data_IF_193076535928
#
_entry.id   IF_193076535928
#
_cell.length_a   1.000
_cell.length_b   1.000
_cell.length_c   1.000
_cell.angle_alpha   90.00
_cell.angle_beta   90.00
_cell.angle_gamma   90.00
#
_symmetry.space_group_name_H-M   'P 1'
#
loop_
_entity.id
_entity.type
_entity.pdbx_description
1 polymer ?
#
# COMPACT_ATOMS: atom_id res chain seq x y z
N UNK A 1 11.16 -0.59 -0.84
CA UNK A 1 9.58 -0.75 -0.91
C UNK A 1 9.30 -0.61 -2.17
N UNK A 2 9.65 0.91 -2.79
CA UNK A 2 8.43 1.74 -3.71
C UNK A 2 9.47 1.15 -4.99
N UNK A 3 10.05 0.36 -5.13
CA UNK A 3 9.99 0.13 -6.77
C UNK A 3 9.49 -1.16 -6.58
N UNK A 4 9.14 -2.22 -5.95
CA UNK A 4 8.47 -3.38 -5.46
C UNK A 4 6.95 -2.87 -5.87
N UNK A 5 6.64 -2.01 -4.84
CA UNK A 5 5.44 -1.42 -4.96
C UNK A 5 4.67 -1.34 -6.14
N UNK A 6 5.55 -0.24 -6.95
CA UNK A 6 5.47 0.00 -8.69
C UNK A 6 5.57 -1.48 -9.69
N UNK A 7 6.22 -2.46 -9.34
CA UNK A 7 6.31 -3.67 -9.81
C UNK A 7 5.12 -4.49 -9.78
N UNK A 8 4.66 -4.52 -8.67
CA UNK A 8 3.12 -5.58 -8.05
C UNK A 8 2.49 -4.48 -8.79
N UNK A 9 1.89 -3.35 -8.97
CA UNK A 9 0.78 -2.41 -9.43
C UNK A 9 1.17 -2.71 -10.69
N UNK A 10 2.17 -2.70 -11.96
CA UNK A 10 1.76 -2.89 -13.27
C UNK A 10 1.81 -4.54 -13.75
N UNK A 11 1.76 -5.45 -12.81
CA UNK A 11 1.74 -6.75 -13.00
C UNK A 11 0.06 -7.20 -12.48
N UNK A 12 -0.03 -6.57 -11.43
CA UNK A 12 -1.46 -6.97 -10.65
C UNK A 12 -2.70 -5.71 -10.67
N UNK A 13 -2.15 -4.81 -10.87
CA UNK A 13 -3.06 -3.42 -10.68
C UNK A 13 -3.48 -3.30 -9.33
N UNK A 14 -2.97 -4.54 -8.40
CA UNK A 14 -3.13 -4.13 -6.70
C UNK A 14 -2.32 -3.92 -5.79
N UNK A 15 -1.34 -3.44 -5.13
CA UNK A 15 -1.11 -4.18 -3.81
C UNK A 15 -1.71 -4.00 -2.41
N UNK A 16 -0.93 -4.69 -1.61
CA UNK A 16 -1.91 -4.93 0.07
C UNK A 16 -0.60 -4.64 0.85
N UNK A 17 -0.49 -4.02 1.79
CA UNK A 17 0.14 -3.60 2.72
C UNK A 17 -0.17 -4.02 4.15
N UNK A 18 0.79 -4.53 4.75
CA UNK A 18 0.32 -4.61 6.38
C UNK A 18 1.39 -3.85 7.22
N UNK A 19 1.27 -3.00 7.90
CA UNK A 19 2.12 -2.51 8.56
C UNK A 19 1.50 -2.03 10.45
N UNK A 20 2.42 -2.49 10.99
CA UNK A 20 2.56 -2.47 12.28
C UNK A 20 3.05 -1.71 13.35
N UNK A 21 2.84 -0.32 13.94
CA UNK A 21 3.32 0.60 14.70
C UNK A 21 3.64 1.85 13.64
N UNK A 22 4.03 2.71 14.38
CA UNK A 22 4.08 3.98 13.54
C UNK A 22 5.47 4.18 12.79
N UNK A 23 6.41 3.69 13.22
CA UNK A 23 7.64 3.75 12.12
C UNK A 23 7.12 2.50 10.66
N UNK A 24 6.71 1.82 10.75
CA UNK A 24 6.28 0.75 9.71
C UNK A 24 5.29 1.59 9.01
N UNK A 25 3.93 2.63 9.01
CA UNK A 25 3.69 2.89 8.61
C UNK A 25 4.20 4.32 7.85
N UNK A 26 4.88 4.54 8.86
CA UNK A 26 5.83 5.90 7.78
C UNK A 26 6.37 5.36 6.81
N UNK A 27 6.74 4.35 7.10
CA UNK A 27 8.17 3.80 5.95
C UNK A 27 7.15 3.72 4.45
N UNK A 28 6.17 2.90 5.04
CA UNK A 28 5.16 2.61 3.98
C UNK A 28 4.31 3.67 3.14
N UNK A 29 3.94 4.87 3.75
CA UNK A 29 3.18 5.56 3.43
C UNK A 29 4.58 6.61 2.25
N UNK A 30 6.07 6.66 3.15
CA UNK A 30 6.98 7.34 2.33
C UNK A 30 7.31 6.01 0.75
N UNK A 31 7.19 4.88 0.83
CA UNK A 31 7.23 4.11 -0.46
C UNK A 31 6.11 4.53 -1.10
N UNK A 32 4.89 4.46 -1.07
CA UNK A 32 3.35 4.37 -1.76
C UNK A 32 3.48 5.85 -2.32
N UNK A 33 3.98 7.30 -2.29
CA UNK A 33 4.25 8.26 -2.26
C UNK A 33 5.43 8.17 -3.56
N UNK A 34 6.57 7.68 -3.27
CA UNK A 34 7.91 7.53 -4.46
C UNK A 34 7.34 6.82 -5.74
N UNK A 35 6.48 5.84 -5.27
CA UNK A 35 5.56 4.77 -6.16
C UNK A 35 4.77 5.46 -7.09
N UNK A 36 3.92 6.41 -6.79
CA UNK A 36 3.10 7.06 -7.36
C UNK A 36 3.44 7.65 -8.22
N UNK A 37 5.44 8.21 -8.13
CA UNK A 37 6.11 9.29 -8.74
C UNK A 37 6.78 7.70 -9.95
N UNK A 38 6.73 6.42 -10.15
CA UNK A 38 7.27 5.29 -10.85
C UNK A 38 5.83 4.99 -11.87
N UNK A 39 5.00 4.81 -11.44
CA UNK A 39 3.20 4.55 -12.31
C UNK A 39 3.05 5.54 -12.90
N UNK A 40 3.26 7.07 -12.34
CA UNK A 40 2.08 8.00 -13.37
C UNK A 40 2.66 8.10 -14.88
N UNK A 41 3.75 7.99 -15.26
CA UNK A 41 4.55 7.78 -16.59
C UNK A 41 3.45 6.88 -17.21
N UNK A 42 2.81 6.13 -16.59
CA UNK A 42 1.85 4.47 -17.28
C UNK A 42 0.67 5.35 -17.19
N UNK A 43 0.07 6.72 -16.92
CA UNK A 43 -1.36 6.66 -16.94
C UNK A 43 -1.36 6.37 -15.78
N UNK A 44 -1.54 5.93 -13.97
CA UNK A 44 -1.76 5.37 -13.55
C UNK A 44 -1.70 5.98 -12.31
N UNK A 45 -2.81 6.77 -12.23
CA UNK A 45 -3.06 7.30 -10.90
C UNK A 45 -3.51 6.87 -9.62
N UNK A 46 -2.30 6.91 -8.52
CA UNK A 46 -2.56 5.99 -7.57
C UNK A 46 -3.06 6.70 -6.22
N UNK A 47 -4.00 5.86 -5.86
CA UNK A 47 -4.65 6.08 -4.03
C UNK A 47 -4.01 4.99 -3.39
N UNK A 48 -4.69 5.13 -2.05
CA UNK A 48 -4.64 4.22 -1.26
C UNK A 48 -5.99 4.44 -0.02
N UNK A 49 -6.01 3.24 0.53
CA UNK A 49 -7.38 3.05 1.53
C UNK A 49 -6.71 2.05 2.27
N UNK A 50 -6.33 2.95 3.67
CA UNK A 50 -6.35 2.41 4.88
C UNK A 50 -7.41 1.76 5.50
N UNK A 51 -7.24 1.05 6.53
CA UNK A 51 -8.47 -0.57 6.81
C UNK A 51 -7.47 -0.64 8.15
N UNK A 52 -8.32 -0.93 9.28
CA UNK A 52 -7.78 -1.93 10.46
C UNK A 52 -7.88 -2.90 10.18
N UNK A 53 -6.82 -3.80 10.61
CA UNK A 53 -7.01 -5.61 10.71
C UNK A 53 -6.62 -6.19 12.08
N UNK A 54 -6.82 -6.93 12.36
CA UNK A 54 -5.98 -8.02 13.05
C UNK A 54 -5.24 -8.97 12.62
N UNK A 55 -4.14 -9.36 13.06
CA UNK A 55 -3.00 -10.07 12.71
C UNK A 55 -2.51 -10.91 13.64
N UNK A 56 -2.03 -12.17 13.93
CA UNK A 56 -1.25 -13.11 14.75
C UNK A 56 -0.15 -12.53 14.57
N UNK A 57 0.59 -12.90 15.65
CA UNK A 57 2.40 -12.24 15.56
C UNK A 57 2.92 -12.95 16.68
N UNK A 58 3.27 -13.76 16.80
CA UNK A 58 4.21 -14.50 18.10
C UNK A 58 2.81 -15.44 19.18
N UNK A 59 1.94 -15.49 18.62
CA UNK A 59 0.70 -16.34 18.99
C UNK A 59 -0.17 -15.35 19.96
N UNK A 60 0.07 -13.88 19.50
CA UNK A 60 -0.53 -12.78 20.60
C UNK A 60 -1.26 -12.12 18.81
N UNK A 61 -2.42 -11.45 19.28
CA UNK A 61 -3.20 -10.67 18.60
C UNK A 61 -3.09 -9.32 18.59
N UNK A 62 -2.77 -8.63 17.35
CA UNK A 62 -2.17 -7.30 17.07
C UNK A 62 -3.22 -6.82 16.05
N UNK A 63 -3.34 -5.36 16.45
CA UNK A 63 -4.05 -4.46 15.39
C UNK A 63 -3.47 -4.05 15.10
N UNK A 64 -3.27 -4.37 13.27
CA UNK A 64 -2.19 -3.02 12.13
C UNK A 64 -3.19 -2.96 11.58
N UNK A 65 -2.70 -1.86 10.45
CA UNK A 65 -3.02 -0.87 9.60
C UNK A 65 -3.18 -2.05 8.11
N UNK A 66 -3.76 -2.56 7.35
CA UNK A 66 -3.95 -2.76 5.96
C UNK A 66 -3.97 -1.42 4.85
N UNK A 67 -2.78 -1.25 4.40
CA UNK A 67 -3.01 -0.69 3.18
C UNK A 67 -3.21 -0.49 1.84
N UNK A 68 -4.58 -0.70 1.28
CA UNK A 68 -4.89 -0.99 0.37
C UNK A 68 -4.61 -0.22 -0.98
N UNK A 69 -3.26 -0.78 -1.77
CA UNK A 69 -2.88 0.43 -3.24
C UNK A 69 -3.56 0.19 -4.22
N UNK A 70 -3.53 0.94 -5.61
CA UNK A 70 -4.41 0.71 -6.89
C UNK A 70 -4.73 2.06 -7.31
N UNK A 71 -4.63 1.77 -8.71
CA UNK A 71 -5.63 2.78 -9.36
C UNK A 71 -6.60 3.70 -8.68
N UNK A 72 -6.81 4.68 -9.27
CA UNK A 72 -8.17 5.44 -9.03
C UNK A 72 -8.98 4.54 -9.09
N UNK A 73 -10.50 4.41 -8.60
CA UNK A 73 -11.99 3.52 -9.62
C UNK A 73 -12.93 5.23 -9.72
N UNK A 74 -12.74 5.36 -10.86
CA UNK A 74 -14.06 6.23 -11.34
C UNK A 74 -15.40 5.54 -10.54
N UNK A 75 -15.83 6.78 -10.18
CA UNK A 75 -16.92 6.82 -9.53
C UNK A 75 -18.16 6.90 -10.62
N UNK A 76 -18.67 5.40 -10.64
CA UNK A 76 -19.80 5.78 -11.87
C UNK A 76 -21.18 6.74 -11.41
#
# INVERSE_FOLDING_TARGET
>A
MAGAIAGVLRASGKVEIQVIGAGSLNQAIKAIAIARGFVAPSGIDLVLVPAFQEVTIDNQERTAIKLIVGPRRRRS
#
